data_IF_428464177154
#
_entry.id   IF_428464177154
#
_cell.length_a   1.000
_cell.length_b   1.000
_cell.length_c   1.000
_cell.angle_alpha   90.00
_cell.angle_beta   90.00
_cell.angle_gamma   90.00
#
_symmetry.space_group_name_H-M   'P 1'
#
loop_
_entity.id
_entity.type
_entity.pdbx_description
1 polymer ?
#
# COMPACT_ATOMS: atom_id res chain seq x y z
N UNK A 1 -4.94 14.11 -15.06
CA UNK A 1 -4.63 13.19 -14.03
C UNK A 1 -3.43 14.12 -14.08
N UNK A 2 -3.02 14.87 -14.20
CA UNK A 2 -1.72 15.70 -14.34
C UNK A 2 -1.89 16.74 -13.40
N UNK A 3 -2.90 17.20 -13.16
CA UNK A 3 -3.24 18.19 -12.70
C UNK A 3 -2.76 17.93 -11.04
N UNK A 4 -3.48 16.50 -10.45
CA UNK A 4 -3.50 16.21 -9.28
C UNK A 4 -1.99 15.81 -9.09
N UNK A 5 -1.47 15.05 -9.68
CA UNK A 5 -0.23 14.59 -9.52
C UNK A 5 0.84 15.76 -9.56
N UNK A 6 0.63 16.78 -10.47
CA UNK A 6 1.27 17.87 -9.96
C UNK A 6 1.34 18.89 -8.49
N UNK A 7 0.36 19.04 -8.32
CA UNK A 7 -0.20 19.32 -6.96
C UNK A 7 0.66 19.15 -5.76
N UNK A 8 0.11 17.13 -5.90
CA UNK A 8 0.69 16.13 -4.86
C UNK A 8 2.41 16.62 -4.89
N UNK A 9 3.13 16.57 -6.12
CA UNK A 9 4.35 17.12 -6.18
C UNK A 9 4.83 18.22 -5.56
N UNK A 10 4.17 19.50 -6.11
CA UNK A 10 4.51 20.53 -5.31
C UNK A 10 4.17 20.71 -3.42
N UNK A 11 3.55 19.89 -3.06
CA UNK A 11 3.33 19.81 -1.52
C UNK A 11 4.37 18.86 -0.86
N UNK A 12 5.87 18.54 -1.74
CA UNK A 12 6.43 17.60 -1.43
C UNK A 12 6.39 16.54 -0.37
N UNK A 13 6.97 16.32 0.82
CA UNK A 13 6.36 15.48 1.98
C UNK A 13 4.94 15.04 2.06
N UNK A 14 4.08 16.34 2.58
CA UNK A 14 3.03 15.86 2.61
C UNK A 14 2.14 15.43 1.50
N UNK A 15 2.79 15.89 -0.02
CA UNK A 15 2.39 15.29 -0.97
C UNK A 15 2.53 14.10 -1.35
N UNK A 16 3.63 13.21 -0.95
CA UNK A 16 3.63 11.76 -1.20
C UNK A 16 3.46 11.09 0.32
N UNK A 17 3.59 11.46 1.51
CA UNK A 17 2.38 11.10 1.98
C UNK A 17 0.57 10.61 1.38
N UNK A 18 -0.04 12.00 1.18
CA UNK A 18 -1.21 11.84 0.54
C UNK A 18 -1.17 11.01 -0.51
N UNK A 19 -0.24 11.06 -1.53
CA UNK A 19 -0.05 10.17 -2.76
C UNK A 19 -0.19 8.68 -2.30
N UNK A 20 0.42 8.52 -1.60
CA UNK A 20 0.90 6.98 -1.06
C UNK A 20 0.14 6.22 0.10
N UNK A 21 -1.13 7.44 0.48
CA UNK A 21 -2.08 7.09 1.24
C UNK A 21 -3.61 6.45 0.03
N UNK A 22 -3.38 6.70 -0.44
CA UNK A 22 -4.37 6.87 -1.77
C UNK A 22 -3.93 5.73 -2.47
N UNK A 23 -2.77 5.27 -2.95
CA UNK A 23 -2.12 4.53 -3.68
C UNK A 23 -2.54 3.16 -2.30
N UNK A 24 -1.97 3.26 -1.36
CA UNK A 24 -2.32 1.99 -0.38
C UNK A 24 -3.88 1.63 -0.11
N UNK A 25 -4.68 2.26 -0.19
CA UNK A 25 -6.16 2.53 -0.41
C UNK A 25 -6.79 1.34 -2.00
N UNK A 26 -8.10 1.76 -1.66
CA UNK A 26 -8.90 0.79 -2.88
C UNK A 26 -8.92 1.98 -4.13
N UNK A 27 -8.20 2.94 -3.67
CA UNK A 27 -8.18 3.83 -4.67
C UNK A 27 -7.01 3.21 -5.94
N UNK A 28 -6.89 2.90 -7.39
CA UNK A 28 -5.73 2.92 -8.19
C UNK A 28 -5.07 4.18 -8.34
N UNK A 29 -4.22 4.24 -7.78
CA UNK A 29 -3.18 5.30 -7.77
C UNK A 29 -1.56 4.82 -7.37
N UNK A 30 -0.76 5.52 -8.35
CA UNK A 30 0.57 5.12 -8.30
C UNK A 30 1.61 5.85 -7.62
N UNK A 31 1.80 5.93 -5.98
CA UNK A 31 2.30 6.46 -5.65
C UNK A 31 4.02 6.50 -6.15
N UNK A 32 4.31 5.71 -6.78
CA UNK A 32 5.82 5.63 -7.66
C UNK A 32 6.43 6.53 -8.29
N UNK A 33 5.30 7.01 -9.06
CA UNK A 33 5.53 8.21 -9.98
C UNK A 33 5.78 9.17 -9.38
N UNK A 34 4.98 9.32 -8.32
CA UNK A 34 5.16 11.04 -7.40
C UNK A 34 6.42 10.68 -7.11
N UNK A 35 7.07 9.58 -6.20
CA UNK A 35 7.95 9.38 -5.26
C UNK A 35 9.35 9.37 -6.53
N UNK A 36 9.20 8.98 -7.27
CA UNK A 36 10.27 9.12 -8.53
C UNK A 36 10.86 10.20 -8.87
N UNK A 37 9.44 11.46 -8.91
CA UNK A 37 9.72 12.73 -9.21
C UNK A 37 10.16 13.34 -7.88
N UNK A 38 9.77 13.48 -6.91
CA UNK A 38 9.91 14.43 -5.61
C UNK A 38 11.41 14.03 -5.38
N UNK A 39 12.17 12.57 -5.78
CA UNK A 39 13.96 12.29 -5.61
C UNK A 39 14.51 12.85 -6.50
N UNK A 40 14.05 13.17 -7.89
CA UNK A 40 14.89 13.99 -8.54
C UNK A 40 15.54 15.12 -8.10
N UNK A 41 16.85 15.41 -8.90
CA UNK A 41 17.90 16.60 -7.64
C UNK A 41 17.55 17.84 -7.87
N UNK A 42 16.32 18.30 -9.08
CA UNK A 42 15.78 19.51 -9.21
C UNK A 42 14.81 19.61 -8.21
N UNK A 43 14.23 18.90 -6.57
CA UNK A 43 13.37 19.22 -6.38
C UNK A 43 14.18 19.05 -4.81
N UNK A 44 15.11 19.37 -4.36
CA UNK A 44 15.99 19.54 -3.12
C UNK A 44 15.49 18.60 -1.73
N UNK A 45 14.75 18.00 -1.51
CA UNK A 45 14.01 16.73 -0.81
C UNK A 45 14.77 15.67 -0.57
N UNK A 46 14.58 15.42 0.79
CA UNK A 46 15.22 14.15 1.03
C UNK A 46 14.88 12.80 0.85
N UNK A 47 15.25 12.16 0.01
CA UNK A 47 14.75 10.88 -0.13
C UNK A 47 14.16 9.65 1.05
N UNK A 48 15.12 9.57 2.49
CA UNK A 48 15.00 9.04 2.74
C UNK A 48 13.55 9.85 3.89
N UNK A 49 13.61 10.73 3.81
CA UNK A 49 12.30 11.37 4.34
C UNK A 49 11.09 10.87 3.28
N UNK A 50 11.24 11.20 2.31
CA UNK A 50 10.34 11.15 1.16
C UNK A 50 9.57 9.32 1.41
N UNK A 51 10.96 8.70 1.51
CA UNK A 51 10.32 6.93 1.87
C UNK A 51 9.54 6.92 3.17
N UNK A 52 10.10 7.80 4.34
CA UNK A 52 9.01 7.70 5.52
C UNK A 52 7.69 8.29 5.34
N UNK A 53 7.43 9.21 4.74
CA UNK A 53 6.06 9.57 4.33
C UNK A 53 5.18 9.01 3.47
N UNK A 54 5.86 8.39 2.20
CA UNK A 54 5.40 7.24 1.49
C UNK A 54 4.87 5.92 2.33
N UNK A 55 5.90 5.65 3.11
CA UNK A 55 6.05 4.64 3.75
C UNK A 55 4.72 4.66 4.94
N UNK A 56 4.05 5.81 5.65
CA UNK A 56 3.72 6.28 6.43
C UNK A 56 1.73 6.08 5.91
N UNK A 57 1.92 6.97 4.90
CA UNK A 57 0.61 7.38 4.14
C UNK A 57 0.44 5.79 3.57
N UNK A 58 0.93 4.83 3.01
CA UNK A 58 0.49 3.73 2.86
C UNK A 58 -0.03 2.57 3.29
N UNK A 59 0.94 2.81 4.72
CA UNK A 59 0.36 1.76 5.96
C UNK A 59 -1.15 2.32 6.05
N UNK A 60 -1.49 3.72 6.81
CA UNK A 60 -2.46 4.18 6.84
C UNK A 60 -3.86 3.65 5.83
N UNK A 61 -3.31 3.90 4.38
CA UNK A 61 -4.44 4.01 4.00
C UNK A 61 -4.38 2.23 3.67
N UNK A 62 -3.68 1.41 3.80
CA UNK A 62 -4.13 0.04 3.88
C UNK A 62 -4.49 -0.40 4.82
N UNK A 63 -4.37 0.04 5.93
CA UNK A 63 -5.24 -0.17 7.56
C UNK A 63 -6.58 0.46 7.09
N UNK A 64 -6.86 1.25 6.07
CA UNK A 64 -8.30 1.48 6.27
C UNK A 64 -9.15 0.27 5.45
N UNK A 65 -8.08 -0.24 4.42
CA UNK A 65 -8.42 -1.21 3.86
C UNK A 65 -8.65 -2.98 4.47
N UNK A 66 -7.66 -2.96 5.35
CA UNK A 66 -7.61 -3.87 6.58
C UNK A 66 -8.68 -3.72 7.77
N UNK A 67 -9.31 -2.67 8.30
CA UNK A 67 -10.44 -2.36 8.92
C UNK A 67 -11.76 -2.66 8.02
N UNK A 68 -12.19 -2.30 6.76
CA UNK A 68 -13.13 -2.61 6.05
C UNK A 68 -13.20 -3.93 6.06
N UNK A 69 -12.19 -4.99 6.19
CA UNK A 69 -12.58 -6.23 5.67
C UNK A 69 -12.94 -6.47 7.53
N UNK A 70 -12.02 -6.16 8.42
CA UNK A 70 -12.23 -5.92 9.74
C UNK A 70 -13.51 -6.12 10.35
N UNK A 71 -14.17 -4.86 9.92
CA UNK A 71 -15.72 -4.86 10.04
C UNK A 71 -16.77 -5.62 9.43
N UNK A 72 -16.29 -6.31 8.33
CA UNK A 72 -17.17 -6.73 7.32
C UNK A 72 -17.75 -8.08 7.62
N UNK A 73 -18.85 -8.27 7.83
CA UNK A 73 -19.95 -9.54 7.68
C UNK A 73 -19.23 -10.95 7.15
N UNK A 74 -19.56 -12.03 7.14
CA UNK A 74 -19.51 -13.07 6.28
C UNK A 74 -20.56 -12.61 4.91
N UNK A 75 -21.97 -12.43 5.92
CA UNK A 75 -23.21 -11.88 4.93
C UNK A 75 -22.53 -10.73 3.83
N UNK A 76 -21.66 -10.22 3.69
CA UNK A 76 -21.49 -9.19 2.45
C UNK A 76 -20.77 -10.19 1.89
N UNK A 77 -19.61 -10.61 1.94
CA UNK A 77 -18.80 -11.52 0.83
C UNK A 77 -19.86 -12.54 -0.27
N UNK A 78 -20.99 -12.96 1.18
CA UNK A 78 -22.07 -13.45 -0.35
C UNK A 78 -22.77 -12.55 -1.10
N UNK A 79 -23.52 -11.26 -0.33
CA UNK A 79 -24.51 -10.45 -0.77
C UNK A 79 -23.99 -9.90 -1.94
N UNK A 80 -22.33 -9.04 -1.51
CA UNK A 80 -21.93 -8.12 -2.58
C UNK A 80 -20.73 -8.41 -3.48
N UNK A 81 -20.50 -9.56 -3.22
CA UNK A 81 -19.48 -10.46 -3.70
C UNK A 81 -19.61 -11.68 -4.61
N UNK A 82 -20.72 -12.40 -4.34
CA UNK A 82 -21.23 -13.33 -4.99
C UNK A 82 -20.14 -14.47 -4.77
N UNK A 83 -19.47 -14.66 -3.39
CA UNK A 83 -18.53 -15.83 -3.19
C UNK A 83 -19.39 -17.00 -2.41
N UNK A 84 -18.64 -17.88 -3.05
CA UNK A 84 -19.66 -18.97 -2.48
C UNK A 84 -19.27 -19.03 -0.96
N UNK A 85 -19.88 -19.87 -0.48
CA UNK A 85 -19.49 -20.08 1.36
C UNK A 85 -18.36 -21.00 1.34
N UNK A 86 -18.04 -22.25 0.53
CA UNK A 86 -16.63 -23.45 0.24
C UNK A 86 -15.65 -22.25 0.13
N UNK A 87 -15.46 -20.93 -1.11
CA UNK A 87 -14.59 -20.60 -0.97
C UNK A 87 -14.23 -19.35 0.16
N UNK A 88 -15.29 -18.72 1.05
CA UNK A 88 -14.90 -17.67 1.58
C UNK A 88 -14.40 -19.03 3.04
N UNK A 89 -15.16 -20.54 3.57
CA UNK A 89 -14.72 -21.23 4.61
C UNK A 89 -13.40 -21.73 4.10
N UNK A 90 -12.68 -21.66 2.69
CA UNK A 90 -11.56 -22.20 2.52
C UNK A 90 -10.38 -21.02 2.62
N UNK A 91 -10.59 -20.32 2.23
CA UNK A 91 -9.83 -18.95 2.99
C UNK A 91 -9.50 -18.51 3.85
N UNK A 92 -10.54 -18.99 5.12
CA UNK A 92 -10.35 -18.57 6.48
C UNK A 92 -9.81 -19.75 7.30
N UNK A 93 -9.95 -21.03 6.45
CA UNK A 93 -8.59 -22.37 7.13
C UNK A 93 -7.59 -21.54 6.46
N UNK A 94 -7.36 -21.76 4.86
CA UNK A 94 -5.96 -21.09 4.00
C UNK A 94 -5.14 -20.43 5.13
N UNK A 95 -5.81 -18.99 5.88
CA UNK A 95 -4.97 -18.43 6.17
C UNK A 95 -5.28 -18.62 7.76
N UNK A 96 -5.75 -18.54 8.34
CA UNK A 96 -6.00 -19.08 9.61
C UNK A 96 -4.98 -19.66 10.35
N UNK A 97 -3.51 -19.65 11.47
CA UNK A 97 -2.72 -19.28 11.56
C UNK A 97 -1.56 -18.65 10.56
N UNK A 98 -1.65 -18.10 9.20
CA UNK A 98 -0.60 -18.09 8.45
C UNK A 98 -1.20 -16.91 7.88
N UNK A 99 -1.69 -15.82 8.03
CA UNK A 99 -2.53 -14.80 7.88
C UNK A 99 -1.51 -13.65 7.36
N UNK A 100 -0.82 -13.27 8.68
CA UNK A 100 0.11 -12.42 9.27
C UNK A 100 1.55 -12.00 8.32
N UNK A 101 1.81 -13.08 7.87
CA UNK A 101 3.13 -13.38 7.05
C UNK A 101 2.69 -12.50 5.40
N UNK A 102 1.40 -13.29 4.98
CA UNK A 102 0.85 -12.96 3.76
C UNK A 102 1.04 -10.74 3.71
N UNK A 103 0.91 -10.36 4.80
CA UNK A 103 0.43 -8.68 4.37
C UNK A 103 2.06 -8.41 4.21
N UNK A 104 2.91 -8.61 4.50
CA UNK A 104 4.21 -8.61 3.43
C UNK A 104 4.14 -8.54 2.31
N UNK A 105 3.35 -8.95 1.44
CA UNK A 105 3.22 -9.61 -0.25
C UNK A 105 1.64 -8.24 -0.12
N UNK A 106 1.46 -8.09 0.81
CA UNK A 106 0.80 -6.58 0.20
C UNK A 106 1.36 -5.18 -0.27
N UNK A 107 2.73 -5.17 -0.64
CA UNK A 107 3.09 -4.41 -1.35
C UNK A 107 2.93 -4.47 -2.88
N UNK A 108 1.91 -5.65 -3.46
CA UNK A 108 1.67 -5.77 -5.01
C UNK A 108 0.96 -5.00 -5.14
N UNK A 109 1.16 -3.97 -6.54
CA UNK A 109 -0.05 -2.82 -6.43
C UNK A 109 -1.11 -4.17 -7.12
N UNK A 110 -2.25 -3.46 -7.07
CA UNK A 110 -3.99 -4.05 -7.03
C UNK A 110 -3.79 -5.18 -6.43
N UNK A 111 -3.15 -6.19 -5.91
CA UNK A 111 -3.73 -6.99 -5.18
C UNK A 111 -3.45 -7.13 -3.51
N UNK A 112 -2.43 -5.82 -3.39
CA UNK A 112 -2.14 -5.01 -2.16
C UNK A 112 -3.56 -4.88 -1.23
N UNK A 113 -4.11 -4.40 -1.35
CA UNK A 113 -5.64 -3.67 -1.40
C UNK A 113 -6.93 -5.35 -0.65
N UNK A 114 -6.48 -6.08 -1.59
CA UNK A 114 -7.82 -7.36 -1.88
C UNK A 114 -6.95 -8.13 -0.31
N UNK A 115 -5.58 -7.99 -0.32
CA UNK A 115 -4.68 -8.81 1.25
C UNK A 115 -4.89 -8.24 2.34
N UNK A 116 -4.88 -6.55 2.07
CA UNK A 116 -6.10 -6.27 3.47
C UNK A 116 -6.50 -6.20 4.16
N UNK A 117 -7.68 -6.40 2.85
CA UNK A 117 -9.22 -6.31 3.19
C UNK A 117 -9.25 -8.08 4.03
N UNK A 118 -8.54 -8.74 2.89
CA UNK A 118 -8.61 -10.38 3.36
C UNK A 118 -8.31 -10.47 5.10
N UNK A 119 -6.96 -9.89 5.18
CA UNK A 119 -6.49 -10.14 6.84
C UNK A 119 -7.13 -9.22 7.76
N UNK A 120 -7.90 -8.32 7.07
CA UNK A 120 -9.16 -7.52 8.17
C UNK A 120 -10.38 -8.45 8.31
N UNK A 121 -10.85 -9.19 7.04
CA UNK A 121 -12.05 -10.42 7.72
C UNK A 121 -11.10 -11.35 8.49
N UNK A 122 -10.18 -11.71 8.47
CA UNK A 122 -9.97 -12.91 9.35
C UNK A 122 -9.49 -12.56 10.60
N UNK A 123 -9.83 -11.46 11.18
CA UNK A 123 -9.54 -10.57 12.45
C UNK A 123 -7.44 -11.45 12.78
N UNK A 124 -6.69 -11.27 12.04
CA UNK A 124 -5.71 -11.22 11.99
C UNK A 124 -4.89 -10.37 12.69
N UNK A 125 -3.87 -10.58 14.39
CA UNK A 125 -3.54 -9.25 14.42
C UNK A 125 -3.02 -8.35 13.89
N UNK A 126 -3.36 -6.93 13.91
CA UNK A 126 -3.01 -5.92 13.48
C UNK A 126 -1.78 -5.88 13.72
N UNK A 127 -1.03 -5.30 14.45
CA UNK A 127 0.19 -5.25 14.98
C UNK A 127 1.32 -5.66 13.80
N UNK A 128 1.19 -7.46 13.89
CA UNK A 128 1.94 -8.36 12.84
C UNK A 128 1.84 -7.98 11.60
N UNK A 129 0.34 -7.41 10.99
CA UNK A 129 -0.05 -7.57 9.49
C UNK A 129 0.97 -6.05 9.38
N UNK A 130 0.58 -4.95 10.15
CA UNK A 130 0.67 -3.46 9.78
C UNK A 130 2.41 -3.77 9.57
N UNK A 131 3.24 -4.64 10.79
CA UNK A 131 4.94 -4.54 10.85
C UNK A 131 5.18 -5.31 9.08
N UNK A 132 4.54 -6.32 8.58
CA UNK A 132 4.92 -7.34 7.45
C UNK A 132 4.22 -6.08 6.14
N UNK A 133 3.42 -5.41 6.19
CA UNK A 133 2.84 -4.32 4.83
C UNK A 133 4.30 -3.27 5.22
N UNK A 134 4.58 -2.96 6.05
CA UNK A 134 5.26 -1.81 6.42
C UNK A 134 6.37 -2.28 5.48
N UNK A 135 6.91 -3.19 6.14
CA UNK A 135 8.17 -4.00 5.52
C UNK A 135 7.98 -4.21 3.77
N UNK A 136 7.53 -4.81 3.08
CA UNK A 136 7.32 -5.04 1.89
C UNK A 136 7.15 -3.51 1.35
N UNK A 137 6.51 -2.24 1.99
CA UNK A 137 6.20 -1.38 1.09
C UNK A 137 7.70 -0.27 1.11
N UNK A 138 8.48 -0.33 2.47
CA UNK A 138 9.62 0.25 2.44
C UNK A 138 10.67 -0.13 1.33
N UNK A 139 10.77 -1.79 1.34
CA UNK A 139 11.41 -2.32 0.52
C UNK A 139 10.84 -1.63 -1.10
N UNK A 140 9.70 -1.77 -1.42
CA UNK A 140 9.01 -1.16 -3.05
C UNK A 140 9.84 0.36 -3.02
N UNK A 141 9.48 1.02 -1.88
CA UNK A 141 10.05 2.75 -2.16
C UNK A 141 11.15 2.85 -2.47
N UNK A 142 12.22 1.89 -1.46
CA UNK A 142 14.03 1.93 -1.76
C UNK A 142 14.30 1.45 -2.93
N UNK A 143 13.41 0.64 -3.73
CA UNK A 143 13.84 0.09 -4.93
C UNK A 143 13.37 1.00 -6.00
N UNK A 144 12.32 1.83 -5.78
CA UNK A 144 11.61 3.19 -6.81
C UNK A 144 13.18 4.26 -6.71
N UNK A 145 13.05 4.43 -5.49
CA UNK A 145 14.15 5.71 -5.59
C UNK A 145 15.54 5.37 -5.81
N UNK A 146 16.07 4.07 -5.95
CA UNK A 146 17.57 3.56 -5.96
C UNK A 146 17.42 3.22 -7.57
N UNK A 147 15.97 3.28 -8.20
CA UNK A 147 16.06 3.02 -9.71
C UNK A 147 15.87 4.53 -10.18
N UNK A 148 15.44 5.24 -10.13
CA UNK A 148 14.98 6.66 -10.15
C UNK A 148 16.79 7.05 -9.83
N UNK A 149 17.18 6.97 -8.97
CA UNK A 149 18.64 7.60 -8.97
C UNK A 149 19.95 7.13 -9.65
N UNK A 150 19.73 5.60 -9.83
CA UNK A 150 20.44 5.33 -11.18
C UNK A 150 20.04 5.32 -12.70
N UNK A 151 18.48 5.64 -12.91
CA UNK A 151 18.51 5.88 -14.23
C UNK A 151 18.98 7.28 -13.90
N UNK A 152 18.80 8.48 -13.19
CA UNK A 152 19.50 9.59 -13.36
C UNK A 152 21.16 9.96 -13.62
N UNK A 153 21.48 8.90 -13.17
CA UNK A 153 23.59 8.96 -12.80
C UNK A 153 23.60 8.40 -14.41
N UNK A 154 22.51 7.75 -15.14
CA UNK A 154 22.80 7.00 -16.48
C UNK A 154 22.55 8.50 -17.65
N UNK A 155 22.01 9.26 -17.06
CA UNK A 155 21.49 9.94 -18.36
C UNK A 155 22.28 11.37 -18.11
N UNK A 156 23.17 11.56 -16.57
CA UNK A 156 23.72 12.70 -16.18
C UNK A 156 25.16 12.88 -16.76
#
# INVERSE_FOLDING_TARGET
MDALVQFLIDWGYLGMFFSALLAGSVVPFSSEAVLAALVLPGTGLNPVLCIVFASLGNLLGSLTCYWMGHLGKMEWLEKYFHMKPEKINRMRVYLSGRGSWMAFFAFLPIIGSVIAVALGFLRSNIIYVSLYMLAGKVLRYVLVVMAAEGIFSFFS
#
